data_IF_106610805147
#
_entry.id   IF_106610805147
#
_cell.length_a   1.000
_cell.length_b   1.000
_cell.length_c   1.000
_cell.angle_alpha   90.00
_cell.angle_beta   90.00
_cell.angle_gamma   90.00
#
_symmetry.space_group_name_H-M   'P 1'
#
loop_
_entity.id
_entity.type
_entity.pdbx_description
1 polymer ?
#
# COMPACT_ATOMS: atom_id res chain seq x y z
N UNK A 1 7.15 -2.88 31.49
CA UNK A 1 5.72 -2.69 30.90
C UNK A 1 5.45 -2.26 29.60
N UNK A 2 6.11 -1.10 28.96
CA UNK A 2 6.20 -1.08 27.88
C UNK A 2 6.78 -1.71 27.00
N UNK A 3 8.14 -2.68 27.13
CA UNK A 3 8.52 -3.98 26.39
C UNK A 3 7.98 -5.21 25.98
N UNK A 4 7.24 -5.73 27.48
CA UNK A 4 5.85 -6.80 27.53
C UNK A 4 4.71 -6.05 26.17
N UNK A 5 4.31 -4.72 26.27
CA UNK A 5 3.07 -4.76 25.42
C UNK A 5 3.39 -4.87 23.86
N UNK A 6 5.24 -4.03 23.98
CA UNK A 6 5.68 -4.80 21.98
C UNK A 6 5.76 -6.28 21.28
N UNK A 7 6.23 -7.03 22.84
CA UNK A 7 5.94 -8.17 22.59
C UNK A 7 5.01 -8.79 22.32
N UNK A 8 3.95 -8.52 22.88
CA UNK A 8 2.40 -8.63 22.95
C UNK A 8 1.74 -8.49 21.90
N UNK A 9 2.16 -7.16 20.96
CA UNK A 9 1.65 -6.53 20.02
C UNK A 9 2.29 -7.21 18.44
N UNK A 10 3.57 -8.07 18.69
CA UNK A 10 4.11 -8.70 17.37
C UNK A 10 3.31 -10.34 17.93
N UNK A 11 3.08 -10.84 18.75
CA UNK A 11 2.64 -11.88 19.24
C UNK A 11 1.56 -11.75 18.22
N UNK A 12 0.56 -10.65 18.99
CA UNK A 12 -0.78 -11.16 18.92
C UNK A 12 -1.15 -10.51 16.98
N UNK A 13 -0.02 -9.83 16.44
CA UNK A 13 0.05 -9.91 14.67
C UNK A 13 0.49 -11.31 14.12
N UNK A 14 0.57 -12.14 14.66
CA UNK A 14 1.77 -13.25 14.32
C UNK A 14 0.38 -14.01 14.21
N UNK A 15 -0.32 -14.46 15.70
CA UNK A 15 -1.20 -15.25 16.17
C UNK A 15 -2.50 -14.89 15.75
N UNK A 16 -2.78 -13.50 15.02
CA UNK A 16 -3.81 -12.86 14.97
C UNK A 16 -4.96 -14.10 14.06
N UNK A 17 -6.04 -14.21 14.61
CA UNK A 17 -7.04 -15.13 14.17
C UNK A 17 -8.37 -13.80 13.79
N UNK A 18 -9.08 -14.34 12.78
CA UNK A 18 -10.34 -13.52 12.75
C UNK A 18 -11.76 -14.80 12.20
N UNK A 19 -12.53 -14.65 14.23
CA UNK A 19 -13.64 -15.58 14.02
C UNK A 19 -15.17 -14.86 13.07
N UNK A 20 -16.28 -15.47 13.47
CA UNK A 20 -17.44 -15.02 12.29
C UNK A 20 -17.86 -13.71 12.80
N UNK A 21 -17.90 -13.77 14.25
CA UNK A 21 -18.08 -12.08 14.62
C UNK A 21 -17.17 -11.14 13.96
N UNK A 22 -15.82 -11.48 13.94
CA UNK A 22 -14.95 -10.50 13.08
C UNK A 22 -15.18 -10.34 11.43
N UNK A 23 -15.24 -11.22 10.93
CA UNK A 23 -16.04 -11.56 9.41
C UNK A 23 -17.28 -10.89 9.15
N UNK A 24 -18.24 -10.72 10.24
CA UNK A 24 -19.58 -10.08 10.09
C UNK A 24 -19.08 -8.76 10.07
N UNK A 25 -18.57 -8.39 10.85
CA UNK A 25 -18.17 -6.52 11.11
C UNK A 25 -17.36 -6.17 9.72
N UNK A 26 -16.56 -7.14 9.52
CA UNK A 26 -16.06 -6.32 8.08
C UNK A 26 -16.88 -6.06 6.75
N UNK A 27 -17.67 -7.40 7.01
CA UNK A 27 -19.07 -6.96 6.14
C UNK A 27 -19.91 -5.83 6.37
N UNK A 28 -20.70 -5.82 7.63
CA UNK A 28 -21.27 -4.57 7.77
C UNK A 28 -20.47 -3.05 7.44
N UNK A 29 -18.94 -3.30 7.58
CA UNK A 29 -18.48 -1.92 7.11
C UNK A 29 -18.09 -1.60 6.08
N UNK A 30 -18.24 -2.72 5.29
CA UNK A 30 -18.44 -2.94 3.72
C UNK A 30 -19.58 -2.39 3.06
N UNK A 31 -20.79 -2.85 3.57
CA UNK A 31 -21.92 -2.37 3.27
C UNK A 31 -22.05 -0.76 4.07
N UNK A 32 -21.71 -0.32 4.93
CA UNK A 32 -21.89 1.02 4.96
C UNK A 32 -20.91 1.58 4.20
N UNK A 33 -19.82 1.54 4.45
CA UNK A 33 -18.93 2.32 2.80
C UNK A 33 -19.75 2.16 1.83
N UNK A 34 -20.48 1.21 1.30
CA UNK A 34 -20.68 1.44 -0.21
C UNK A 34 -21.96 1.76 -0.30
N UNK A 35 -22.68 2.06 0.72
CA UNK A 35 -23.99 2.74 0.84
C UNK A 35 -23.62 3.96 1.12
N UNK A 36 -22.47 4.58 1.53
CA UNK A 36 -22.46 6.07 1.93
C UNK A 36 -21.68 6.42 0.60
N UNK A 37 -21.16 6.08 -0.40
CA UNK A 37 -20.32 6.13 -1.80
C UNK A 37 -21.64 6.16 -2.76
N UNK A 38 -22.84 5.05 -2.20
CA UNK A 38 -23.63 5.27 -3.42
C UNK A 38 -24.87 6.84 -2.93
N UNK A 39 -24.76 6.93 -1.99
CA UNK A 39 -25.47 8.22 -1.19
C UNK A 39 -25.14 9.30 -1.73
N UNK A 40 -23.65 9.96 -1.88
CA UNK A 40 -22.37 10.62 -1.94
C UNK A 40 -22.49 10.60 -3.41
N UNK A 41 -22.77 9.67 -4.27
CA UNK A 41 -23.23 9.38 -6.05
C UNK A 41 -24.22 10.64 -6.15
N UNK A 42 -25.39 9.85 -5.45
CA UNK A 42 -26.80 10.23 -5.58
C UNK A 42 -26.73 11.76 -5.42
N UNK A 43 -26.21 12.28 -4.19
CA UNK A 43 -26.13 13.88 -3.94
C UNK A 43 -25.63 14.43 -4.69
N UNK A 44 -24.11 14.39 -5.62
CA UNK A 44 -23.38 14.70 -6.38
C UNK A 44 -24.57 14.65 -7.91
N UNK A 45 -25.06 13.88 -7.96
CA UNK A 45 -26.11 14.19 -9.14
C UNK A 45 -27.55 14.64 -8.84
N UNK A 46 -28.16 15.19 -7.68
CA UNK A 46 -29.36 15.28 -7.61
C UNK A 46 -28.70 17.06 -7.71
N UNK A 47 -27.41 17.94 -7.22
CA UNK A 47 -27.52 18.88 -6.56
C UNK A 47 -26.37 19.36 -7.87
N UNK A 48 -26.32 18.92 -9.10
CA UNK A 48 -25.25 18.79 -10.34
C UNK A 48 -23.90 18.86 -10.45
N UNK A 49 -23.66 18.62 -9.28
CA UNK A 49 -21.86 19.22 -8.51
C UNK A 49 -21.16 17.59 -9.97
N UNK A 50 -20.09 18.09 -10.53
CA UNK A 50 -19.79 17.59 -11.98
C UNK A 50 -18.26 17.11 -10.75
N UNK A 51 -18.83 15.69 -9.93
CA UNK A 51 -17.74 15.44 -9.41
C UNK A 51 -16.27 14.41 -10.35
N UNK A 52 -16.90 14.27 -11.23
CA UNK A 52 -15.72 13.20 -12.22
C UNK A 52 -14.62 14.40 -13.09
N UNK A 53 -15.37 15.72 -13.51
CA UNK A 53 -14.45 16.72 -14.17
C UNK A 53 -13.86 17.62 -12.51
N UNK A 54 -14.05 17.19 -11.54
CA UNK A 54 -13.55 17.57 -10.56
C UNK A 54 -12.07 16.88 -10.50
N UNK A 55 -12.47 15.49 -10.62
CA UNK A 55 -11.21 14.57 -9.89
C UNK A 55 -10.24 14.64 -11.45
N UNK A 56 -10.70 14.69 -12.63
CA UNK A 56 -9.89 14.58 -13.97
C UNK A 56 -8.83 15.78 -13.65
N UNK A 57 -9.32 17.07 -13.50
CA UNK A 57 -8.77 18.31 -13.53
C UNK A 57 -7.74 18.36 -11.77
N UNK A 58 -8.10 17.38 -11.04
CA UNK A 58 -7.21 17.18 -9.48
C UNK A 58 -7.02 15.76 -9.23
N UNK A 59 -6.15 15.25 -10.27
CA UNK A 59 -6.50 13.64 -9.81
C UNK A 59 -5.68 13.34 -8.48
N UNK A 60 -4.87 13.81 -8.01
CA UNK A 60 -4.04 13.58 -6.23
C UNK A 60 -5.09 13.91 -5.74
N UNK A 61 -6.79 14.53 -5.53
CA UNK A 61 -7.62 14.57 -4.91
C UNK A 61 -8.67 13.27 -4.91
N UNK A 62 -8.52 13.12 -6.21
CA UNK A 62 -9.29 11.67 -6.53
C UNK A 62 -8.70 10.35 -5.96
N UNK A 63 -7.29 10.34 -6.09
CA UNK A 63 -6.56 9.41 -5.69
C UNK A 63 -6.24 9.54 -3.86
N UNK A 64 -6.23 10.26 -2.86
CA UNK A 64 -7.11 10.72 -1.72
C UNK A 64 -7.90 9.92 -1.75
N UNK A 65 -9.01 10.53 -2.09
CA UNK A 65 -10.66 10.32 -1.45
C UNK A 65 -10.61 8.59 -2.25
N UNK A 66 -9.87 7.93 -3.24
CA UNK A 66 -9.96 6.16 -3.08
C UNK A 66 -9.40 6.10 -1.93
N UNK A 67 -8.64 6.21 -1.64
CA UNK A 67 -8.00 5.76 0.04
C UNK A 67 -8.16 5.68 1.26
N UNK A 68 -9.58 7.19 1.23
CA UNK A 68 -10.37 7.67 2.19
C UNK A 68 -11.01 6.81 2.28
N UNK A 69 -11.77 5.84 1.78
CA UNK A 69 -13.05 4.47 1.73
C UNK A 69 -12.17 3.25 2.50
N UNK A 70 -11.04 3.40 3.01
CA UNK A 70 -10.51 2.46 3.61
C UNK A 70 -9.90 2.74 5.09
N UNK A 71 -10.16 3.74 5.32
CA UNK A 71 -9.54 4.21 6.63
C UNK A 71 -10.90 3.02 8.04
N UNK A 72 -12.05 2.98 7.71
CA UNK A 72 -12.68 2.01 8.31
C UNK A 72 -12.04 0.53 8.69
N UNK A 73 -11.41 0.07 7.48
CA UNK A 73 -10.41 -1.34 7.81
C UNK A 73 -9.35 -1.06 8.26
N UNK A 74 -8.49 -0.09 8.39
CA UNK A 74 -7.56 0.75 8.80
C UNK A 74 -7.77 0.29 10.80
N UNK A 75 -8.91 0.98 10.54
CA UNK A 75 -9.28 1.37 12.24
C UNK A 75 -9.88 -0.16 12.84
N UNK A 76 -10.64 -0.82 11.60
CA UNK A 76 -11.10 -2.27 12.45
C UNK A 76 -9.98 -3.01 12.76
N UNK A 77 -8.83 -3.09 11.84
CA UNK A 77 -7.21 -3.57 11.60
C UNK A 77 -6.68 -3.52 13.47
N UNK A 78 -6.81 -1.98 13.26
CA UNK A 78 -6.02 -1.50 14.57
C UNK A 78 -6.84 -1.51 16.11
N UNK A 79 -8.16 -1.97 15.92
CA UNK A 79 -8.76 -1.18 17.20
C UNK A 79 -8.51 -2.97 17.94
N UNK A 80 -8.25 -3.95 17.67
CA UNK A 80 -8.22 -5.63 18.12
C UNK A 80 -6.51 -5.67 18.20
N UNK A 81 -5.78 -5.61 19.20
CA UNK A 81 -6.28 -5.56 20.76
C UNK A 81 -6.20 -4.10 21.38
N UNK A 82 -6.90 -4.31 22.30
CA UNK A 82 -6.77 -2.59 23.66
C UNK A 82 -5.17 -2.23 23.76
N UNK A 83 -4.52 -2.56 23.06
CA UNK A 83 -2.91 -2.38 23.42
C UNK A 83 -3.03 -0.58 22.71
N UNK A 84 -3.68 0.43 23.46
CA UNK A 84 -2.71 1.86 23.30
C UNK A 84 -1.57 1.72 22.38
N UNK A 85 -1.33 1.52 21.50
CA UNK A 85 0.18 1.41 21.03
C UNK A 85 0.66 2.90 20.72
N UNK A 86 1.90 3.73 21.86
CA UNK A 86 1.80 4.87 21.73
C UNK A 86 2.62 4.96 20.08
N UNK A 87 2.71 5.87 19.46
CA UNK A 87 3.03 6.33 18.84
C UNK A 87 5.20 5.79 18.83
N UNK A 88 5.20 5.93 20.47
CA UNK A 88 7.25 5.57 20.69
C UNK A 88 6.92 3.58 20.78
N UNK A 89 6.04 3.35 21.04
CA UNK A 89 5.63 1.48 20.73
C UNK A 89 6.33 1.69 19.32
N UNK A 90 5.33 2.21 18.03
CA UNK A 90 5.63 1.95 16.93
C UNK A 90 6.76 2.39 16.40
N UNK A 91 7.59 3.23 16.97
CA UNK A 91 9.05 3.62 16.69
C UNK A 91 10.22 2.65 17.22
N UNK A 92 9.71 2.13 18.05
CA UNK A 92 10.72 0.99 18.56
C UNK A 92 10.70 -0.11 17.94
N UNK A 93 9.47 -0.38 17.18
CA UNK A 93 9.16 -1.53 16.06
C UNK A 93 9.98 -1.14 15.23
N UNK A 94 9.85 -0.05 14.42
CA UNK A 94 10.94 0.46 13.14
C UNK A 94 12.28 0.34 13.71
N UNK A 95 12.91 0.75 14.89
CA UNK A 95 13.66 0.53 15.62
C UNK A 95 14.47 -0.85 15.27
N UNK A 96 13.74 -1.88 15.78
CA UNK A 96 13.90 -3.45 15.76
C UNK A 96 14.08 -3.80 14.64
N UNK A 97 13.22 -3.42 13.14
CA UNK A 97 13.39 -4.06 12.11
C UNK A 97 14.49 -3.67 11.50
N UNK A 98 15.14 -2.27 11.43
CA UNK A 98 16.23 -1.59 11.01
C UNK A 98 17.35 -2.33 12.00
N UNK A 99 17.50 -2.71 13.11
CA UNK A 99 18.65 -3.91 13.25
C UNK A 99 18.60 -4.98 12.84
N UNK A 100 17.73 -5.63 12.13
CA UNK A 100 17.11 -6.89 11.82
C UNK A 100 18.31 -7.43 10.08
N UNK A 101 19.43 -7.72 10.84
CA UNK A 101 20.21 -8.26 9.40
C UNK A 101 19.28 -8.38 7.89
N UNK A 102 18.28 -9.46 8.52
CA UNK A 102 17.18 -9.74 7.08
C UNK A 102 16.42 -9.03 6.86
N UNK A 103 16.00 -8.11 7.25
CA UNK A 103 15.16 -6.90 7.21
C UNK A 103 15.90 -5.89 6.17
N UNK A 104 17.33 -5.49 6.65
CA UNK A 104 18.05 -4.73 6.21
C UNK A 104 18.75 -5.64 4.54
N UNK A 105 19.00 -6.34 4.80
CA UNK A 105 18.79 -7.48 2.96
C UNK A 105 17.86 -7.49 2.14
N UNK A 106 16.12 -7.59 2.61
CA UNK A 106 15.40 -7.28 1.81
C UNK A 106 15.21 -6.29 1.27
N UNK A 107 15.34 -4.89 2.41
CA UNK A 107 14.85 -3.68 2.00
C UNK A 107 16.43 -3.34 0.66
N UNK A 108 17.68 -3.52 1.24
CA UNK A 108 18.58 -2.97 0.01
C UNK A 108 18.33 -4.01 -1.05
N UNK A 109 17.95 -5.89 -1.20
CA UNK A 109 17.74 -6.37 -2.49
C UNK A 109 16.52 -5.41 -3.25
N UNK A 110 14.85 -4.58 -2.44
CA UNK A 110 13.85 -3.85 -3.34
C UNK A 110 14.57 -2.68 -3.54
N UNK A 111 15.59 -1.79 -2.71
CA UNK A 111 16.63 -0.85 -3.54
C UNK A 111 17.09 -1.44 -5.42
N UNK A 112 17.77 -2.48 -4.93
CA UNK A 112 18.89 -2.49 -5.58
C UNK A 112 18.09 -3.18 -6.98
N UNK A 113 17.03 -3.51 -6.81
CA UNK A 113 16.14 -4.40 -8.22
C UNK A 113 15.51 -2.91 -8.57
N UNK A 114 15.05 -2.22 -7.74
CA UNK A 114 14.31 -0.73 -8.26
C UNK A 114 15.72 0.15 -9.23
N UNK A 115 16.63 0.14 -8.67
CA UNK A 115 17.41 1.11 -9.33
C UNK A 115 17.89 0.25 -10.41
N UNK A 116 18.12 -0.90 -10.66
CA UNK A 116 18.70 -1.28 -11.90
C UNK A 116 17.08 -1.39 -12.73
N UNK A 117 15.53 -1.65 -12.50
CA UNK A 117 14.77 -1.35 -13.31
C UNK A 117 14.71 -0.12 -13.79
N UNK A 118 14.89 0.78 -12.84
CA UNK A 118 14.86 2.21 -13.23
C UNK A 118 16.44 2.89 -14.29
N UNK A 119 16.84 2.17 -14.15
CA UNK A 119 18.53 2.10 -15.08
C UNK A 119 17.96 1.97 -16.67
N UNK A 120 17.78 0.36 -16.25
CA UNK A 120 17.14 -0.47 -17.60
C UNK A 120 15.88 0.73 -18.57
N UNK A 121 14.99 1.47 -17.97
CA UNK A 121 13.98 1.80 -18.16
C UNK A 121 14.81 2.94 -18.77
N UNK A 122 15.81 3.87 -18.26
CA UNK A 122 16.17 5.39 -18.84
C UNK A 122 17.60 4.82 -19.87
N UNK A 123 18.06 3.88 -20.07
CA UNK A 123 18.77 3.01 -20.93
C UNK A 123 18.15 2.51 -21.93
N UNK A 124 16.72 1.52 -22.71
CA UNK A 124 15.61 1.55 -23.28
C UNK A 124 15.12 3.24 -23.90
N UNK A 125 15.19 4.37 -23.11
CA UNK A 125 14.53 5.38 -23.46
C UNK A 125 15.57 6.13 -24.28
N UNK A 126 16.66 6.17 -23.64
CA UNK A 126 17.70 7.02 -24.38
C UNK A 126 18.19 6.19 -25.87
N UNK A 127 17.67 4.67 -26.26
CA UNK A 127 17.93 4.16 -27.55
C UNK A 127 16.66 4.37 -28.29
N UNK A 128 16.08 4.94 -28.18
CA UNK A 128 14.87 4.75 -28.82
C UNK A 128 13.97 4.19 -28.67
N UNK A 129 14.08 2.88 -28.18
CA UNK A 129 13.52 1.17 -28.25
C UNK A 129 12.04 1.46 -27.20
N UNK A 130 11.52 2.10 -26.46
CA UNK A 130 10.54 2.25 -26.16
C UNK A 130 10.28 3.89 -25.03
N UNK A 131 8.94 4.29 -25.56
CA UNK A 131 8.68 5.68 -24.97
C UNK A 131 7.61 5.26 -24.03
N UNK A 132 8.63 5.99 -22.23
CA UNK A 132 8.07 6.01 -21.34
C UNK A 132 7.22 7.31 -21.08
N UNK A 133 7.46 8.16 -22.17
CA UNK A 133 6.81 9.73 -21.67
C UNK A 133 5.70 9.92 -21.43
N UNK A 134 4.38 8.60 -22.30
CA UNK A 134 3.09 8.98 -22.34
C UNK A 134 2.81 8.53 -20.63
N UNK A 135 3.31 7.15 -20.14
CA UNK A 135 3.28 7.19 -18.91
C UNK A 135 3.96 7.73 -17.74
N UNK A 136 5.09 8.40 -17.66
CA UNK A 136 5.23 9.63 -17.08
C UNK A 136 4.12 10.79 -16.78
N UNK A 137 3.60 11.04 -17.84
CA UNK A 137 2.93 12.25 -17.91
C UNK A 137 1.39 11.94 -17.54
N UNK A 138 0.90 11.08 -17.14
CA UNK A 138 -0.13 10.17 -16.89
C UNK A 138 0.13 10.25 -15.57
N UNK A 139 1.43 10.22 -14.74
CA UNK A 139 1.49 9.90 -13.35
C UNK A 139 1.96 10.98 -12.65
N UNK A 140 1.82 12.01 -13.02
CA UNK A 140 2.78 13.32 -13.15
C UNK A 140 1.45 14.31 -11.59
N UNK A 141 0.86 14.34 -11.65
CA UNK A 141 -0.10 14.10 -10.27
C UNK A 141 0.13 13.74 -9.32
N UNK A 142 0.95 12.77 -9.11
CA UNK A 142 1.60 12.33 -7.52
C UNK A 142 2.50 12.67 -7.26
N UNK A 143 3.69 14.19 -8.32
CA UNK A 143 4.32 14.69 -7.78
C UNK A 143 3.59 15.85 -7.06
N UNK A 144 2.65 16.14 -6.87
CA UNK A 144 2.16 16.99 -6.43
C UNK A 144 2.27 16.48 -4.61
N UNK A 145 1.93 17.50 -3.27
CA UNK A 145 2.38 17.09 -2.47
C UNK A 145 1.47 16.31 -1.67
N UNK A 146 -0.15 16.50 -2.17
CA UNK A 146 -1.12 15.24 -1.69
C UNK A 146 -0.82 14.32 -2.77
N UNK A 147 -0.44 14.23 -3.56
CA UNK A 147 -0.17 12.87 -4.30
C UNK A 147 0.99 12.35 -3.95
N UNK A 148 1.88 12.84 -3.39
CA UNK A 148 3.40 11.64 -2.70
C UNK A 148 3.05 11.39 -1.11
N UNK A 149 2.16 12.49 -0.25
CA UNK A 149 1.65 11.74 1.00
C UNK A 149 0.95 10.11 0.40
N UNK A 150 -0.15 10.48 -0.48
CA UNK A 150 -0.78 9.25 -0.75
C UNK A 150 -0.16 8.33 -1.18
N UNK A 151 0.79 8.17 -1.87
CA UNK A 151 1.60 7.40 -3.11
C UNK A 151 2.38 6.63 -2.09
N UNK A 152 3.01 7.65 -1.30
CA UNK A 152 4.41 6.79 -0.53
C UNK A 152 3.85 6.06 0.90
N UNK A 153 2.75 6.51 1.46
CA UNK A 153 2.42 6.62 3.06
C UNK A 153 0.50 5.92 3.18
N UNK A 154 -0.15 6.84 2.39
CA UNK A 154 -1.25 6.56 3.02
C UNK A 154 -1.79 4.83 2.17
N UNK A 155 -1.07 4.76 1.13
CA UNK A 155 -1.51 3.78 -0.12
C UNK A 155 -0.86 2.38 0.57
N UNK A 156 0.82 2.43 0.97
CA UNK A 156 0.75 1.25 1.56
C UNK A 156 0.66 1.19 2.99
N UNK A 157 0.35 1.63 3.57
CA UNK A 157 -0.78 1.53 5.03
C UNK A 157 -2.31 0.79 4.36
N UNK A 158 -2.86 1.57 3.96
CA UNK A 158 -4.18 0.87 3.47
C UNK A 158 -4.16 -0.41 2.86
N UNK A 159 -3.01 -0.81 2.01
CA UNK A 159 -3.36 -1.85 0.85
C UNK A 159 -2.48 -3.12 2.04
N UNK A 160 -1.48 -2.48 2.47
CA UNK A 160 -0.74 -3.89 3.55
C UNK A 160 -1.84 -4.20 4.60
N UNK A 161 -2.53 -3.24 5.33
CA UNK A 161 -3.82 -3.64 6.20
C UNK A 161 -4.59 -4.75 5.26
N UNK A 162 -5.04 -3.96 4.29
CA UNK A 162 -6.24 -5.03 3.66
C UNK A 162 -5.94 -6.11 3.41
N UNK A 163 -4.57 -6.19 2.62
CA UNK A 163 -4.15 -7.66 2.25
C UNK A 163 -3.24 -8.65 2.77
N UNK A 164 -2.51 -7.35 4.11
CA UNK A 164 -1.69 -9.20 4.76
C UNK A 164 -2.21 -8.49 6.39
N UNK A 165 -2.94 -7.81 6.66
CA UNK A 165 -3.93 -7.70 8.09
C UNK A 165 -4.93 -8.59 8.07
N UNK A 166 -5.73 -7.93 7.70
CA UNK A 166 -7.32 -8.80 6.93
C UNK A 166 -7.25 -10.10 6.67
N UNK A 167 -7.02 -9.79 5.01
CA UNK A 167 -7.34 -10.79 3.81
C UNK A 167 -6.45 -11.92 4.41
N UNK A 168 -5.03 -11.79 3.94
CA UNK A 168 -3.96 -13.18 4.82
C UNK A 168 -4.48 -13.45 6.08
N UNK A 169 -4.34 -12.82 7.02
CA UNK A 169 -4.69 -12.84 8.23
C UNK A 169 -5.75 -14.37 8.48
N UNK A 170 -7.12 -13.82 7.99
CA UNK A 170 -8.58 -13.95 7.98
C UNK A 170 -8.29 -15.44 7.33
N UNK A 171 -7.37 -15.85 6.18
CA UNK A 171 -7.14 -17.19 5.37
C UNK A 171 -6.06 -18.24 5.86
N UNK A 172 -4.95 -17.26 6.53
CA UNK A 172 -3.98 -17.95 7.39
C UNK A 172 -4.32 -19.04 8.16
N UNK A 173 -5.46 -18.82 8.98
CA UNK A 173 -6.04 -19.95 9.91
C UNK A 173 -6.28 -21.26 9.27
N UNK A 174 -6.62 -21.40 8.07
CA UNK A 174 -7.05 -22.52 7.41
C UNK A 174 -5.98 -23.17 6.85
N UNK A 175 -4.98 -22.20 5.83
CA UNK A 175 -3.71 -22.55 5.11
C UNK A 175 -3.12 -21.29 5.30
N UNK A 176 -1.78 -21.71 5.07
CA UNK A 176 -1.01 -20.47 5.04
C UNK A 176 -0.59 -20.30 3.65
N UNK A 177 -0.04 -21.17 2.71
CA UNK A 177 -0.05 -20.91 1.03
C UNK A 177 -1.03 -21.02 0.64
N UNK A 178 -2.44 -21.22 0.82
CA UNK A 178 -3.44 -20.71 0.37
C UNK A 178 -3.57 -19.07 0.70
N UNK A 179 -3.21 -18.50 1.98
CA UNK A 179 -3.62 -17.37 2.34
C UNK A 179 -2.56 -16.40 1.27
N UNK A 180 -1.19 -16.95 1.11
CA UNK A 180 -0.81 -15.95 -0.10
C UNK A 180 -0.98 -16.02 -1.26
N UNK A 181 -1.89 -16.95 -1.63
CA UNK A 181 -2.03 -17.07 -3.20
C UNK A 181 -3.41 -16.17 -3.35
N UNK A 182 -4.22 -16.27 -2.49
CA UNK A 182 -5.38 -15.23 -2.26
C UNK A 182 -5.17 -14.01 -2.27
N UNK A 183 -4.19 -13.46 -0.93
CA UNK A 183 -3.46 -12.23 -1.18
C UNK A 183 -2.78 -11.75 -2.00
N UNK A 184 -2.07 -12.61 -3.08
CA UNK A 184 -1.15 -12.07 -3.66
C UNK A 184 -2.32 -11.36 -5.43
N UNK A 185 -2.85 -12.48 -5.13
CA UNK A 185 -4.34 -12.73 -6.37
C UNK A 185 -4.77 -11.09 -6.07
N UNK A 186 -5.55 -11.48 -5.29
CA UNK A 186 -6.30 -10.28 -4.86
C UNK A 186 -5.80 -8.58 -4.95
N UNK A 187 -4.32 -8.63 -4.25
CA UNK A 187 -3.44 -7.46 -4.57
C UNK A 187 -3.54 -7.29 -6.08
N UNK A 188 -3.26 -8.06 -7.26
CA UNK A 188 -3.26 -7.54 -8.35
C UNK A 188 -4.36 -7.33 -8.78
N UNK A 189 -5.10 -8.35 -8.52
CA UNK A 189 -6.56 -7.77 -9.43
C UNK A 189 -7.38 -6.69 -8.87
N UNK A 190 -6.68 -6.14 -7.69
CA UNK A 190 -6.97 -4.70 -7.48
C UNK A 190 -6.31 -3.82 -8.03
N UNK A 191 -5.20 -3.61 -8.75
CA UNK A 191 -4.30 -2.62 -9.09
C UNK A 191 -5.05 -2.79 -11.42
N UNK A 192 -6.20 -3.50 -11.27
CA UNK A 192 -7.23 -3.10 -12.07
C UNK A 192 -6.46 -2.90 -14.18
N UNK A 193 -6.24 -2.43 -14.57
CA UNK A 193 -5.82 -1.62 -15.62
C UNK A 193 -4.13 -1.48 -15.61
N UNK A 194 -3.83 -1.14 -14.19
CA UNK A 194 -2.35 -1.14 -14.21
C UNK A 194 -1.98 -2.41 -13.77
N UNK A 195 -2.48 -3.35 -12.83
CA UNK A 195 -1.56 -4.76 -12.85
C UNK A 195 -0.88 -5.17 -13.75
N UNK A 196 0.78 -5.69 -13.45
CA UNK A 196 1.86 -6.54 -13.92
C UNK A 196 2.27 -6.93 -13.36
N UNK A 197 2.98 -7.81 -14.01
CA UNK A 197 3.10 -9.01 -13.53
C UNK A 197 4.54 -8.75 -12.12
N UNK A 198 5.01 -7.38 -12.08
CA UNK A 198 5.34 -6.66 -10.66
C UNK A 198 4.54 -6.34 -9.82
N UNK A 199 3.51 -6.50 -10.28
CA UNK A 199 2.22 -6.35 -8.91
C UNK A 199 2.49 -7.93 -7.91
N UNK A 200 1.90 -8.86 -8.77
CA UNK A 200 2.40 -10.23 -8.46
C UNK A 200 3.63 -10.39 -7.62
N UNK A 201 4.95 -10.21 -8.41
CA UNK A 201 6.76 -10.11 -7.36
C UNK A 201 6.35 -9.89 -6.13
N UNK A 202 5.82 -7.83 -6.03
CA UNK A 202 5.39 -7.18 -4.77
C UNK A 202 4.85 -8.03 -4.13
N UNK A 203 3.49 -8.42 -4.68
CA UNK A 203 2.68 -9.09 -4.05
C UNK A 203 3.31 -9.89 -2.67
N UNK A 204 3.85 -10.95 -3.62
CA UNK A 204 4.79 -12.23 -2.97
C UNK A 204 5.89 -12.04 -1.99
N UNK A 205 6.33 -10.28 -2.26
CA UNK A 205 8.05 -10.51 -1.73
C UNK A 205 7.21 -9.63 0.00
N UNK A 206 6.32 -8.58 -0.27
CA UNK A 206 5.73 -8.03 1.07
C UNK A 206 4.99 -9.37 1.38
N UNK A 207 3.95 -10.30 1.13
CA UNK A 207 3.71 -11.74 1.92
C UNK A 207 4.71 -12.05 2.69
N UNK A 208 5.39 -12.65 1.75
CA UNK A 208 6.93 -13.00 2.21
C UNK A 208 7.27 -12.41 3.70
N UNK A 209 7.96 -10.60 3.15
CA UNK A 209 8.24 -10.37 4.93
C UNK A 209 6.92 -9.97 6.17
N UNK A 210 5.89 -9.50 5.70
CA UNK A 210 4.91 -9.66 6.47
C UNK A 210 5.00 -10.80 7.52
N UNK A 211 5.00 -12.16 6.78
CA UNK A 211 4.91 -13.34 7.18
C UNK A 211 6.43 -13.45 8.22
N UNK A 212 7.76 -13.28 7.65
CA UNK A 212 8.74 -13.49 8.49
C UNK A 212 9.21 -12.75 8.93
N UNK A 213 8.94 -11.79 9.41
CA UNK A 213 9.27 -10.58 10.47
C UNK A 213 8.19 -10.71 11.39
N UNK A 214 6.70 -11.23 11.37
CA UNK A 214 5.42 -11.14 12.11
C UNK A 214 4.66 -9.98 12.36
N UNK A 215 5.22 -8.91 11.34
CA UNK A 215 4.45 -7.10 11.60
C UNK A 215 3.95 -6.75 10.24
N UNK A 216 3.19 -5.98 10.32
CA UNK A 216 2.90 -4.80 9.33
C UNK A 216 3.44 -4.11 8.83
N UNK A 217 4.07 -3.50 9.73
CA UNK A 217 5.39 -2.32 9.98
C UNK A 217 6.33 -3.03 8.66
N UNK A 218 7.19 -4.29 8.37
CA UNK A 218 7.93 -4.74 7.88
C UNK A 218 7.52 -4.87 5.85
N UNK A 219 6.02 -4.97 5.86
CA UNK A 219 5.88 -4.54 4.17
C UNK A 219 5.30 -3.33 4.06
N UNK A 220 4.64 -2.65 5.00
CA UNK A 220 4.60 -1.50 5.18
C UNK A 220 5.76 -0.57 4.44
N UNK A 221 6.44 -0.79 5.52
CA UNK A 221 8.17 0.56 5.31
C UNK A 221 8.60 -0.16 3.68
N UNK A 222 8.82 -1.17 3.24
CA UNK A 222 9.33 -1.71 1.90
C UNK A 222 8.46 -1.43 0.71
N UNK A 223 6.74 -1.40 0.96
CA UNK A 223 5.95 -0.86 0.09
C UNK A 223 6.45 0.81 -0.31
N UNK A 224 6.12 1.48 1.23
CA UNK A 224 6.31 2.70 1.21
C UNK A 224 7.82 3.25 0.40
N UNK A 225 9.03 2.44 0.22
CA UNK A 225 10.29 2.40 -0.06
C UNK A 225 10.04 2.12 -1.79
N UNK A 226 9.59 1.34 -1.66
CA UNK A 226 8.95 0.87 -3.44
C UNK A 226 8.55 1.74 -3.88
N UNK A 227 7.26 2.69 -3.25
CA UNK A 227 6.61 3.77 -4.11
C UNK A 227 7.60 5.18 -3.72
N UNK A 228 8.54 5.24 -2.98
CA UNK A 228 9.52 6.28 -2.60
C UNK A 228 10.09 6.33 -4.02
N UNK A 229 11.13 5.60 -4.38
CA UNK A 229 11.77 5.16 -5.65
C UNK A 229 10.59 5.34 -6.99
N UNK A 230 9.76 4.82 -6.31
CA UNK A 230 8.83 5.26 -8.05
C UNK A 230 8.99 7.07 -8.78
N UNK A 231 8.43 7.54 -7.11
CA UNK A 231 8.14 9.30 -7.37
C UNK A 231 9.80 9.61 -7.69
N UNK A 232 10.56 8.98 -7.17
CA UNK A 232 12.20 9.45 -7.53
C UNK A 232 11.97 9.04 -9.46
N UNK A 233 11.84 8.30 -9.62
CA UNK A 233 11.92 8.11 -10.75
C UNK A 233 10.99 8.80 -11.94
N UNK A 234 9.98 9.03 -11.60
CA UNK A 234 9.06 10.32 -12.41
C UNK A 234 9.81 11.73 -11.76
N UNK A 235 10.37 11.85 -11.04
CA UNK A 235 11.34 13.04 -10.58
C UNK A 235 11.84 13.27 -11.68
N UNK A 236 13.13 12.25 -12.06
CA UNK A 236 14.46 12.47 -12.90
C UNK A 236 13.75 12.29 -14.13
N UNK A 237 12.72 11.65 -14.54
CA UNK A 237 12.59 11.39 -15.92
C UNK A 237 11.54 12.88 -15.99
N UNK A 238 10.91 13.92 -15.28
CA UNK A 238 10.31 14.88 -15.31
C UNK A 238 11.67 16.21 -15.56
N UNK A 239 12.62 15.96 -15.18
CA UNK A 239 13.98 16.91 -15.18
C UNK A 239 14.80 16.24 -16.57
N UNK A 240 14.89 14.99 -17.09
CA UNK A 240 15.02 14.93 -18.51
C UNK A 240 14.48 15.75 -19.63
N UNK A 241 12.84 15.37 -19.49
CA UNK A 241 11.92 16.16 -20.52
C UNK A 241 11.99 17.24 -20.48
N UNK A 242 12.05 18.11 -18.80
CA UNK A 242 12.17 20.05 -19.01
C UNK A 242 13.67 20.29 -19.36
N UNK A 243 14.58 19.56 -19.29
CA UNK A 243 15.80 20.12 -19.47
C UNK A 243 17.16 19.62 -20.68
N UNK A 244 16.15 18.69 -21.42
CA UNK A 244 16.47 17.85 -22.71
C UNK A 244 17.93 17.73 -23.00
N UNK A 245 18.00 16.50 -21.64
CA UNK A 245 19.69 15.71 -22.34
C UNK A 245 19.25 14.38 -22.40
#
# INVERSE_FOLDING_TARGET
MESLSNEKMTQYQKDRSYGTKDLIRLLIISLIVSILIFISFALFRLYKIPIFSIFEQNPDIGLLVDYLIFLPFVWFYYRKPRLITSIWSKMKEIVKLFSNQEFIRCLILLISIKFIFLFLMCFFASNEFMDFSGFFRNKEFVLKPLGILTTVILAPICEEVIFRGLIFGAVKQFNQYFAYMVSVSLFYVYHGAEASYLHILLGIFFAFTFVRFNTLLAPIILHSAHNMIFILSLIIFRMFDKYGV
#
